data_IF_651395284708
#
_entry.id   IF_651395284708
#
_cell.length_a   1.000
_cell.length_b   1.000
_cell.length_c   1.000
_cell.angle_alpha   90.00
_cell.angle_beta   90.00
_cell.angle_gamma   90.00
#
_symmetry.space_group_name_H-M   'P 1'
#
loop_
_entity.id
_entity.type
_entity.pdbx_description
1 polymer ?
#
# COMPACT_ATOMS: atom_id res chain seq x y z
N UNK A 1 -12.49 26.93 7.69
CA UNK A 1 -11.77 25.84 7.44
C UNK A 1 -11.18 25.71 6.17
N UNK A 2 -9.68 25.47 6.27
CA UNK A 2 -8.67 25.44 5.35
C UNK A 2 -9.26 24.60 4.47
N UNK A 3 -9.64 24.97 3.19
CA UNK A 3 -10.38 24.60 2.01
C UNK A 3 -8.96 23.92 1.39
N UNK A 4 -7.89 24.74 1.49
CA UNK A 4 -6.85 24.15 0.62
C UNK A 4 -6.21 23.13 1.37
N UNK A 5 -6.60 23.11 2.73
CA UNK A 5 -5.71 22.08 3.87
C UNK A 5 -6.41 20.82 3.20
N UNK A 6 -7.95 20.47 3.22
CA UNK A 6 -8.23 19.39 2.66
C UNK A 6 -8.32 18.60 1.40
N UNK A 7 -8.25 20.20 0.55
CA UNK A 7 -8.08 19.85 -1.22
C UNK A 7 -6.34 19.04 -1.32
N UNK A 8 -5.38 19.60 -0.35
CA UNK A 8 -3.73 19.24 0.04
C UNK A 8 -3.65 17.75 -0.20
N UNK A 9 -4.31 17.73 0.65
CA UNK A 9 -4.85 16.10 1.90
C UNK A 9 -5.31 15.17 0.87
N UNK A 10 -6.47 15.28 0.33
CA UNK A 10 -7.13 14.49 -0.53
C UNK A 10 -6.20 14.06 -1.64
N UNK A 11 -5.41 15.02 -2.68
CA UNK A 11 -5.28 15.40 -3.58
C UNK A 11 -3.50 13.98 -3.17
N UNK A 12 -2.94 14.47 -1.97
CA UNK A 12 -1.96 14.06 -1.74
C UNK A 12 -2.50 12.45 -1.66
N UNK A 13 -3.49 11.92 -0.75
CA UNK A 13 -3.75 10.50 -0.51
C UNK A 13 -4.44 10.03 -1.63
N UNK A 14 -5.14 10.68 -2.76
CA UNK A 14 -5.49 9.89 -3.47
C UNK A 14 -4.48 9.84 -4.44
N UNK A 15 -3.74 10.43 -4.98
CA UNK A 15 -2.19 10.05 -5.43
C UNK A 15 -1.65 9.23 -5.28
N UNK A 16 -1.64 8.96 -3.52
CA UNK A 16 -0.81 7.73 -3.24
C UNK A 16 -1.28 6.08 -3.26
N UNK A 17 -2.43 6.69 -3.19
CA UNK A 17 -3.84 5.32 -3.33
C UNK A 17 -3.84 4.98 -5.00
N UNK A 18 -3.59 5.91 -5.69
CA UNK A 18 -4.28 5.43 -7.01
C UNK A 18 -3.32 4.53 -7.61
N UNK A 19 -4.21 3.68 -8.16
CA UNK A 19 -3.42 2.31 -8.57
C UNK A 19 -3.03 0.93 -7.66
N UNK A 20 -3.59 1.15 -5.89
CA UNK A 20 -3.42 0.68 -5.78
C UNK A 20 -3.83 -1.00 -5.50
N UNK A 21 -3.01 -1.57 -5.11
CA UNK A 21 -3.85 -3.32 -5.21
C UNK A 21 -5.30 -3.39 -4.69
N UNK A 22 -5.62 -2.75 -3.91
CA UNK A 22 -7.37 -2.47 -3.44
C UNK A 22 -8.34 -2.20 -4.60
N UNK A 23 -7.67 -1.38 -5.24
CA UNK A 23 -8.14 -0.82 -6.89
C UNK A 23 -8.25 -1.72 -7.60
N UNK A 24 -7.57 -2.70 -7.91
CA UNK A 24 -7.33 -4.08 -8.71
C UNK A 24 -8.70 -4.79 -8.49
N UNK A 25 -8.47 -5.14 -6.72
CA UNK A 25 -9.15 -6.29 -6.09
C UNK A 25 -10.73 -5.65 -6.29
N UNK A 26 -11.10 -4.11 -6.05
CA UNK A 26 -12.01 -3.68 -6.00
C UNK A 26 -12.83 -3.83 -7.34
N UNK A 27 -12.29 -3.19 -8.35
CA UNK A 27 -12.51 -3.70 -9.98
C UNK A 27 -12.74 -5.19 -10.21
N UNK A 28 -11.75 -5.98 -9.76
CA UNK A 28 -12.12 -7.56 -10.09
C UNK A 28 -13.17 -8.11 -9.07
N UNK A 29 -13.43 -8.07 -7.63
CA UNK A 29 -14.75 -8.17 -7.33
C UNK A 29 -15.99 -7.35 -7.94
N UNK A 30 -15.77 -5.96 -8.71
CA UNK A 30 -17.22 -5.58 -8.75
C UNK A 30 -17.61 -5.97 -10.35
N UNK A 31 -16.37 -7.01 -11.49
CA UNK A 31 -16.52 -7.39 -12.50
C UNK A 31 -17.08 -8.93 -12.08
N UNK A 32 -17.13 -9.61 -11.10
CA UNK A 32 -17.60 -10.42 -10.47
C UNK A 32 -18.75 -10.68 -9.94
N UNK A 33 -19.10 -9.78 -9.84
CA UNK A 33 -20.46 -9.84 -8.62
C UNK A 33 -21.52 -8.89 -9.21
N UNK A 34 -22.78 -9.79 -8.89
CA UNK A 34 -24.05 -9.43 -9.54
C UNK A 34 -24.43 -7.91 -8.71
N UNK A 35 -23.90 -7.17 -7.71
CA UNK A 35 -23.82 -6.16 -7.38
C UNK A 35 -23.30 -4.87 -7.11
N UNK A 36 -22.53 -4.49 -8.27
CA UNK A 36 -21.28 -3.49 -8.15
C UNK A 36 -21.66 -2.49 -6.51
N UNK A 37 -22.90 -1.69 -6.60
CA UNK A 37 -22.90 -0.99 -5.16
C UNK A 37 -22.83 -1.75 -4.58
N UNK A 38 -22.95 -2.81 -3.72
CA UNK A 38 -22.92 -3.36 -2.68
C UNK A 38 -21.38 -3.81 -2.13
N UNK A 39 -20.43 -3.35 -3.40
CA UNK A 39 -18.75 -3.70 -3.56
C UNK A 39 -18.36 -2.32 -2.89
N UNK A 40 -18.56 -1.52 -4.12
CA UNK A 40 -18.58 0.18 -3.68
C UNK A 40 -18.78 0.27 -2.14
N UNK A 41 -20.05 0.27 -2.04
CA UNK A 41 -20.56 0.61 -0.46
C UNK A 41 -19.57 0.14 0.90
N UNK A 42 -18.87 -1.38 0.66
CA UNK A 42 -18.72 -2.24 1.41
C UNK A 42 -16.94 -1.22 1.82
N UNK A 43 -16.22 -1.32 0.17
CA UNK A 43 -15.42 -0.69 0.34
C UNK A 43 -14.39 0.38 0.84
N UNK A 44 -15.76 1.55 0.39
CA UNK A 44 -15.89 2.69 0.61
C UNK A 44 -15.76 2.96 2.29
N UNK A 45 -17.10 2.43 2.55
CA UNK A 45 -17.27 2.37 4.31
C UNK A 45 -16.15 1.39 4.76
N UNK A 46 -15.37 0.62 4.30
CA UNK A 46 -14.44 -0.30 5.11
C UNK A 46 -12.90 0.85 5.17
N UNK A 47 -12.73 1.48 3.91
CA UNK A 47 -11.56 2.49 3.77
C UNK A 47 -11.66 3.68 4.95
N UNK A 48 -13.15 4.18 5.00
CA UNK A 48 -13.53 5.07 5.96
C UNK A 48 -13.01 4.61 7.37
N UNK A 49 -13.19 3.71 7.89
CA UNK A 49 -13.20 2.71 9.35
C UNK A 49 -12.07 2.85 9.52
N UNK A 50 -11.04 2.42 8.41
CA UNK A 50 -9.83 2.20 8.62
C UNK A 50 -8.98 3.07 8.75
N UNK A 51 -9.25 4.03 7.82
CA UNK A 51 -8.56 5.64 8.10
C UNK A 51 -9.23 5.88 9.42
N UNK A 52 -9.76 6.14 10.05
CA UNK A 52 -10.57 6.63 11.20
C UNK A 52 -10.04 5.97 12.32
N UNK A 53 -9.40 4.33 12.66
CA UNK A 53 -9.23 3.87 13.23
C UNK A 53 -8.04 4.36 13.41
N UNK A 54 -6.83 4.15 12.24
CA UNK A 54 -5.59 4.78 11.91
C UNK A 54 -5.38 5.87 12.03
N UNK A 55 -6.16 6.50 11.89
CA UNK A 55 -5.80 8.44 12.81
C UNK A 55 -5.83 8.37 14.11
N UNK A 56 -7.04 7.51 14.29
CA UNK A 56 -7.44 7.70 15.73
C UNK A 56 -6.40 7.37 16.75
N UNK A 57 -5.70 6.09 16.90
CA UNK A 57 -5.04 5.11 16.89
C UNK A 57 -2.95 5.67 16.64
N UNK A 58 -3.15 6.48 15.38
CA UNK A 58 -1.68 7.43 15.09
C UNK A 58 -1.70 8.75 16.18
N UNK A 59 -2.78 9.13 16.22
CA UNK A 59 -2.62 10.49 16.83
C UNK A 59 -2.62 10.22 18.59
N UNK A 60 -2.79 8.99 19.57
CA UNK A 60 -2.98 8.45 20.38
C UNK A 60 -1.08 7.83 20.93
N UNK A 61 -1.06 7.32 19.63
CA UNK A 61 0.68 6.55 19.88
C UNK A 61 1.47 7.89 19.52
N UNK A 62 1.44 9.08 18.72
CA UNK A 62 2.18 10.09 18.09
C UNK A 62 2.48 10.68 19.38
N UNK A 63 1.00 11.07 20.66
CA UNK A 63 2.09 11.75 21.85
C UNK A 63 2.51 10.66 23.17
N UNK A 64 2.61 9.64 22.95
CA UNK A 64 3.31 8.43 24.04
C UNK A 64 4.71 8.47 23.51
N UNK A 65 4.97 8.13 21.88
CA UNK A 65 6.11 7.69 21.59
C UNK A 65 6.81 8.79 21.05
N UNK A 66 8.06 8.82 21.29
CA UNK A 66 9.20 10.16 20.66
C UNK A 66 9.88 10.07 19.26
N UNK A 67 9.22 10.98 18.66
CA UNK A 67 9.17 11.27 17.17
C UNK A 67 10.53 10.13 16.44
N UNK A 68 11.48 10.82 17.17
CA UNK A 68 12.89 9.42 16.80
C UNK A 68 12.70 8.00 16.77
N UNK A 69 12.03 7.89 18.03
CA UNK A 69 11.96 6.09 17.79
C UNK A 69 10.54 5.51 16.92
N UNK A 70 9.59 6.40 16.60
CA UNK A 70 8.69 6.24 15.44
C UNK A 70 9.27 6.03 14.44
N UNK A 71 10.46 7.40 13.53
CA UNK A 71 11.18 7.68 12.73
C UNK A 71 12.24 6.19 12.32
N UNK A 72 13.14 5.70 13.36
CA UNK A 72 13.62 4.38 13.45
C UNK A 72 12.55 3.20 13.18
N UNK A 73 11.69 3.02 13.67
CA UNK A 73 11.09 1.70 13.61
C UNK A 73 10.49 2.03 11.90
N UNK A 74 9.90 2.99 11.74
CA UNK A 74 9.48 3.37 10.25
C UNK A 74 10.77 3.04 9.22
N UNK A 75 11.89 3.60 9.29
CA UNK A 75 12.99 3.08 8.41
C UNK A 75 13.74 1.61 8.39
N UNK A 76 13.33 1.36 9.67
CA UNK A 76 14.31 -0.49 9.89
C UNK A 76 12.58 -1.52 9.24
N UNK A 77 11.71 -1.17 9.02
CA UNK A 77 10.75 -1.66 8.68
C UNK A 77 10.92 -1.51 6.94
N UNK A 78 11.13 -0.61 6.85
CA UNK A 78 10.73 0.12 5.40
C UNK A 78 12.28 -0.97 4.58
N UNK A 79 13.53 -0.39 5.41
CA UNK A 79 14.64 -1.27 5.03
C UNK A 79 13.90 -2.60 4.96
N UNK A 80 13.44 -3.44 5.94
CA UNK A 80 13.05 -5.23 5.56
C UNK A 80 12.60 -5.69 5.04
N UNK A 81 11.38 -4.53 4.34
CA UNK A 81 10.16 -4.43 3.58
C UNK A 81 11.04 -4.63 1.53
N UNK A 82 12.00 -3.67 1.89
CA UNK A 82 12.80 -3.56 0.75
C UNK A 82 13.73 -4.31 0.28
N UNK A 83 14.09 -4.92 1.42
CA UNK A 83 15.00 -5.95 1.53
C UNK A 83 14.43 -7.51 0.66
N UNK A 84 13.42 -7.76 1.32
CA UNK A 84 12.51 -8.52 0.85
C UNK A 84 12.01 -8.81 -0.59
N UNK A 85 11.14 -7.75 -0.88
CA UNK A 85 11.05 -7.25 -2.16
C UNK A 85 12.14 -7.29 -3.21
N UNK A 86 13.32 -6.68 -2.47
CA UNK A 86 14.53 -7.02 -3.38
C UNK A 86 14.99 -8.47 -3.60
N UNK A 87 15.03 -8.90 -2.70
CA UNK A 87 15.57 -10.48 -2.87
C UNK A 87 15.06 -11.29 -4.20
N UNK A 88 13.94 -11.46 -3.70
CA UNK A 88 13.76 -12.41 -4.97
C UNK A 88 13.84 -12.27 -6.72
N UNK A 89 13.87 -10.31 -6.77
CA UNK A 89 13.93 -9.98 -8.26
C UNK A 89 15.76 -10.32 -8.36
N UNK A 90 16.74 -10.02 -7.66
CA UNK A 90 18.03 -10.47 -7.83
C UNK A 90 17.87 -12.17 -7.81
N UNK A 91 17.53 -13.18 -7.10
CA UNK A 91 17.56 -14.08 -7.17
C UNK A 91 17.34 -14.77 -8.44
N UNK A 92 15.92 -14.32 -9.07
CA UNK A 92 15.30 -14.67 -10.17
C UNK A 92 16.38 -14.70 -11.23
N UNK A 93 16.85 -13.20 -11.62
CA UNK A 93 18.13 -12.73 -12.57
C UNK A 93 19.14 -13.73 -12.59
N UNK A 94 19.76 -14.56 -11.55
CA UNK A 94 20.69 -15.34 -11.75
C UNK A 94 20.35 -16.76 -12.34
N UNK A 95 18.90 -17.32 -12.50
CA UNK A 95 18.17 -18.02 -13.21
C UNK A 95 17.95 -18.21 -14.40
N UNK A 96 17.82 -16.90 -14.84
CA UNK A 96 17.70 -16.46 -16.09
C UNK A 96 18.63 -16.24 -17.79
N UNK A 97 20.13 -16.48 -17.04
CA UNK A 97 21.20 -16.36 -17.51
C UNK A 97 21.61 -18.18 -17.73
N UNK A 98 21.12 -19.00 -17.16
CA UNK A 98 21.71 -20.04 -16.91
C UNK A 98 20.78 -20.81 -18.12
N UNK A 99 19.69 -20.49 -18.27
CA UNK A 99 18.85 -21.00 -19.00
C UNK A 99 18.78 -21.32 -20.91
N UNK A 100 19.81 -20.02 -21.02
CA UNK A 100 19.77 -19.28 -22.45
C UNK A 100 21.14 -19.54 -23.60
N UNK A 101 22.15 -20.66 -22.48
CA UNK A 101 23.33 -21.35 -23.16
C UNK A 101 22.71 -22.48 -24.36
N UNK A 102 23.03 -22.10 -25.88
CA UNK A 102 22.30 -22.80 -26.73
C UNK A 102 23.22 -24.31 -27.27
N UNK A 103 24.48 -24.00 -26.50
CA UNK A 103 25.57 -24.93 -26.98
C UNK A 103 25.03 -26.36 -26.78
N UNK A 104 23.95 -26.96 -26.01
CA UNK A 104 23.43 -28.47 -25.57
C UNK A 104 22.07 -28.58 -26.38
N UNK A 105 22.05 -29.02 -27.57
CA UNK A 105 21.27 -29.43 -28.43
C UNK A 105 21.94 -30.38 -28.78
#
# INVERSE_FOLDING_TARGET
MDFALLLSTFVTVFLAELGDKTQLATVAISGTSDRPLAVFLGSSSALVLASLLGALAGGSVATVIPSDLLQLVASLGFLVIGSRLLWPLLANQSKQSDETDPSNS
#
